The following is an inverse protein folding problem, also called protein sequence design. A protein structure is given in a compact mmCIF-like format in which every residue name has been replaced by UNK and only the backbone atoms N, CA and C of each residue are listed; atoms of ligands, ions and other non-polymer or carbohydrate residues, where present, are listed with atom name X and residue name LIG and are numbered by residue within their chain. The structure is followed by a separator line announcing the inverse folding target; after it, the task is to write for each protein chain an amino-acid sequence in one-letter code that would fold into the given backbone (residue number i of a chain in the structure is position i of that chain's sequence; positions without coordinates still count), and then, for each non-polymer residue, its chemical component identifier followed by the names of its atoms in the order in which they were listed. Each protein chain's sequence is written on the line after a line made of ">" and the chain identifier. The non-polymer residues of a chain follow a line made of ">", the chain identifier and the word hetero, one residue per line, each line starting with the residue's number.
data_IF_603693238026
#
_entry.id   IF_603693238026
#
_cell.length_a   1.000
_cell.length_b   1.000
_cell.length_c   1.000
_cell.angle_alpha   90.00
_cell.angle_beta   90.00
_cell.angle_gamma   90.00
#
_symmetry.space_group_name_H-M   'P 1'
#
loop_
_entity.id
_entity.type
_entity.pdbx_description
1 polymer ?
#
# COMPACT_ATOMS: atom_id res chain seq x y z
N UNK A 1 6.71 3.00 14.34
CA UNK A 1 5.87 2.04 13.39
C UNK A 1 4.32 1.63 14.07
N UNK A 2 3.28 1.07 13.54
CA UNK A 2 2.18 0.48 13.59
C UNK A 2 1.80 -1.15 13.36
N UNK A 3 1.74 -1.82 14.29
CA UNK A 3 1.46 -3.01 14.40
C UNK A 3 -0.12 -3.14 13.41
N UNK A 4 -0.16 -4.41 12.32
CA UNK A 4 -1.19 -5.20 12.12
C UNK A 4 -2.19 -5.75 13.14
N UNK A 5 -3.61 -5.52 12.99
CA UNK A 5 -4.05 -6.27 14.29
C UNK A 5 -5.19 -6.90 13.97
N UNK A 6 -5.82 -6.63 12.68
CA UNK A 6 -7.12 -7.49 12.63
C UNK A 6 -7.26 -8.14 11.07
N UNK A 7 -7.74 -9.37 11.35
CA UNK A 7 -7.48 -9.76 9.74
C UNK A 7 -7.76 -9.14 8.55
N UNK A 8 -9.02 -8.39 8.73
CA UNK A 8 -9.34 -7.52 7.71
C UNK A 8 -8.25 -6.75 7.20
N UNK A 9 -7.27 -6.14 7.90
CA UNK A 9 -6.05 -5.26 7.55
C UNK A 9 -5.31 -6.37 6.76
N UNK A 10 -4.85 -7.57 7.44
CA UNK A 10 -4.12 -8.61 6.72
C UNK A 10 -4.81 -8.28 5.07
N UNK A 11 -6.04 -9.18 5.14
CA UNK A 11 -6.37 -9.35 3.77
C UNK A 11 -6.01 -8.36 2.85
N UNK A 12 -6.61 -7.01 3.44
CA UNK A 12 -6.01 -5.64 2.39
C UNK A 12 -4.98 -5.44 1.94
N UNK A 13 -4.18 -5.12 3.16
CA UNK A 13 -2.90 -5.35 2.74
C UNK A 13 -2.70 -6.30 1.75
N UNK A 14 -2.46 -7.85 1.63
CA UNK A 14 -2.57 -8.68 0.77
C UNK A 14 -3.13 -8.70 -0.61
N UNK A 15 -4.04 -8.26 -0.51
CA UNK A 15 -4.66 -7.83 -1.67
C UNK A 15 -4.16 -6.82 -2.56
N UNK A 16 -3.33 -5.76 -1.79
CA UNK A 16 -3.24 -4.45 -2.52
C UNK A 16 -1.90 -4.73 -3.70
N UNK A 17 -1.63 -6.62 -3.15
CA UNK A 17 -0.09 -6.94 -4.71
C UNK A 17 0.80 -6.80 -3.58
N UNK A 18 1.76 -7.44 -4.34
CA UNK A 18 3.51 -7.43 -3.64
C UNK A 18 4.39 -7.03 -4.44
N UNK A 19 4.94 -6.21 -3.73
CA UNK A 19 5.83 -5.48 -4.26
C UNK A 19 7.39 -5.53 -4.43
N UNK A 20 7.52 -6.65 -2.99
CA UNK A 20 9.16 -7.27 -3.05
C UNK A 20 9.33 -8.96 -2.69
N UNK A 21 9.99 -9.80 -3.45
CA UNK A 21 10.02 -11.16 -3.14
C UNK A 21 11.67 -11.70 -3.12
N UNK A 22 11.64 -12.63 -1.96
CA UNK A 22 12.83 -13.18 -1.73
C UNK A 22 12.66 -14.59 -1.59
N UNK A 23 14.13 -15.83 -1.77
CA UNK A 23 13.00 -17.16 -1.64
C UNK A 23 12.23 -17.32 -0.71
N UNK A 24 12.37 -17.07 0.80
CA UNK A 24 11.53 -17.42 1.75
C UNK A 24 10.50 -16.02 2.48
N UNK A 25 10.88 -15.08 1.90
CA UNK A 25 9.87 -14.16 1.68
C UNK A 25 9.19 -13.45 0.63
N UNK A 26 8.09 -12.61 0.98
CA UNK A 26 7.30 -11.66 0.04
C UNK A 26 6.73 -10.54 1.30
N UNK A 27 7.19 -9.12 0.39
CA UNK A 27 6.69 -8.25 1.30
C UNK A 27 5.46 -7.29 0.31
N UNK A 28 3.88 -7.49 0.55
CA UNK A 28 2.59 -6.91 0.59
C UNK A 28 2.72 -5.08 0.80
N UNK A 29 2.01 -4.45 -0.04
CA UNK A 29 1.90 -3.09 0.15
C UNK A 29 0.69 -2.79 -0.19
N UNK A 30 0.16 -1.91 0.89
CA UNK A 30 -0.91 -1.42 0.32
C UNK A 30 -0.80 0.37 0.41
N UNK A 31 -1.07 1.36 -0.39
CA UNK A 31 -0.67 2.49 0.25
C UNK A 31 -2.03 2.85 1.12
N UNK A 32 -1.53 4.17 1.61
CA UNK A 32 -2.76 4.47 2.39
C UNK A 32 -2.29 6.14 2.17
N UNK A 33 -3.46 7.03 1.66
CA UNK A 33 -3.76 8.10 1.52
C UNK A 33 -4.36 9.10 2.16
N UNK A 34 -3.31 10.09 2.89
CA UNK A 34 -3.36 10.81 4.08
C UNK A 34 -4.55 11.66 3.96
N UNK A 35 -5.03 12.41 2.73
CA UNK A 35 -6.12 13.25 2.66
C UNK A 35 -7.32 12.53 1.59
N UNK A 36 -7.96 12.09 1.71
CA UNK A 36 -8.87 12.42 0.48
C UNK A 36 -10.06 13.71 0.59
N UNK A 37 -9.77 15.02 0.06
CA UNK A 37 -10.62 16.24 -0.31
C UNK A 37 -12.08 15.65 -0.17
N UNK A 38 -12.50 14.41 -1.16
CA UNK A 38 -14.20 14.09 -0.91
C UNK A 38 -14.49 13.14 0.41
N UNK A 39 -13.56 12.76 1.33
CA UNK A 39 -14.26 12.43 2.81
C UNK A 39 -14.89 12.71 3.45
N UNK A 40 -15.32 14.18 3.44
CA UNK A 40 -16.15 14.73 4.11
C UNK A 40 -17.77 14.77 2.93
N UNK A 41 -17.53 14.25 1.75
CA UNK A 41 -18.66 13.96 1.10
C UNK A 41 -19.10 12.85 0.61
N UNK A 42 -18.19 11.61 0.64
CA UNK A 42 -18.56 10.55 0.32
C UNK A 42 -18.86 9.97 1.39
N UNK A 43 -20.10 8.86 2.01
CA UNK A 43 -20.36 8.07 2.85
C UNK A 43 -19.95 6.86 2.66
N UNK A 44 -19.10 6.44 1.86
CA UNK A 44 -18.09 5.39 1.27
C UNK A 44 -16.79 5.39 2.22
N UNK A 45 -16.22 6.12 2.97
CA UNK A 45 -15.19 6.35 3.53
C UNK A 45 -15.31 6.50 4.99
N UNK A 46 -16.45 6.26 5.86
CA UNK A 46 -16.40 6.13 7.12
C UNK A 46 -16.16 4.74 7.95
N UNK A 47 -16.19 5.45 8.79
CA UNK A 47 -16.33 3.23 10.00
C UNK A 47 -17.27 2.75 9.52
N UNK A 48 -17.70 1.95 8.60
CA UNK A 48 -19.09 1.31 8.14
C UNK A 48 -18.97 1.02 7.04
N UNK A 49 -18.26 1.70 5.80
CA UNK A 49 -17.39 1.54 4.02
C UNK A 49 -17.02 -0.07 4.14
N UNK A 50 -17.41 -0.24 3.06
CA UNK A 50 -16.33 -1.49 2.27
C UNK A 50 -15.01 -0.94 2.28
N UNK A 51 -14.77 0.18 1.98
CA UNK A 51 -13.50 0.86 1.27
C UNK A 51 -12.42 0.10 2.34
N UNK A 52 -11.00 -0.41 2.17
CA UNK A 52 -10.34 -1.25 2.94
C UNK A 52 -9.21 0.12 3.58
N UNK A 53 -8.96 1.04 2.92
CA UNK A 53 -8.48 2.15 4.01
C UNK A 53 -9.36 2.63 4.86
N UNK A 54 -10.77 2.29 5.40
CA UNK A 54 -11.16 2.52 6.79
C UNK A 54 -10.32 1.52 7.85
N UNK A 55 -9.97 0.88 7.56
CA UNK A 55 -9.37 -0.29 8.24
C UNK A 55 -7.86 0.81 8.95
N UNK A 56 -7.62 1.22 8.37
CA UNK A 56 -6.36 1.91 8.93
C UNK A 56 -6.96 3.16 9.71
N UNK A 57 -6.19 3.65 10.48
CA UNK A 57 -7.01 5.01 11.28
C UNK A 57 -6.83 6.32 10.38
N UNK A 58 -7.24 7.23 11.19
CA UNK A 58 -7.37 8.89 10.16
C UNK A 58 -6.37 9.59 10.77
N UNK A 59 -6.25 10.91 9.95
CA UNK A 59 -5.50 11.55 10.31
C UNK A 59 -3.67 11.18 10.39
N UNK A 60 -3.28 12.03 11.43
CA UNK A 60 -1.91 11.34 11.62
C UNK A 60 -1.38 9.65 11.76
N UNK A 61 -2.08 9.57 11.95
CA UNK A 61 -2.20 7.58 12.69
C UNK A 61 -2.01 6.89 11.13
N UNK A 62 -2.12 7.42 10.17
CA UNK A 62 -2.91 7.05 8.72
C UNK A 62 -1.16 7.31 7.92
N UNK A 63 -0.96 8.20 8.40
CA UNK A 63 0.63 8.92 8.15
C UNK A 63 1.89 8.44 8.08
N UNK A 64 1.43 7.01 9.13
CA UNK A 64 2.50 6.27 9.82
C UNK A 64 2.63 4.78 9.35
N UNK A 65 4.09 4.24 9.23
CA UNK A 65 3.97 3.20 8.61
C UNK A 65 3.30 1.81 9.28
N UNK A 66 2.33 0.92 8.71
CA UNK A 66 1.80 -0.11 9.38
C UNK A 66 2.68 -1.46 9.01
N UNK A 67 2.88 -2.47 9.73
CA UNK A 67 3.34 -3.63 9.81
C UNK A 67 2.80 -5.06 9.93
N UNK A 68 2.81 -6.00 9.65
CA UNK A 68 2.21 -7.46 9.89
C UNK A 68 3.03 -7.86 9.41
N UNK A 69 3.46 -9.41 10.21
CA UNK A 69 4.35 -10.66 9.47
C UNK A 69 3.51 -11.94 9.88
N UNK A 70 3.15 -12.64 8.97
CA UNK A 70 3.14 -13.75 9.08
C UNK A 70 3.60 -14.07 8.34
N UNK A 71 3.81 -15.49 10.01
CA UNK A 71 4.66 -16.93 9.62
C UNK A 71 3.82 -18.21 10.07
N UNK A 72 3.18 -18.72 8.28
CA UNK A 72 2.32 -19.51 8.69
C UNK A 72 3.35 -21.20 9.34
N UNK A 73 2.38 -21.93 9.92
CA UNK A 73 3.11 -23.15 10.86
C UNK A 73 3.46 -24.29 9.56
N UNK A 74 3.39 -24.33 8.39
CA UNK A 74 3.54 -25.21 7.30
C UNK A 74 4.45 -24.96 6.91
N UNK A 75 5.62 -23.84 7.22
CA UNK A 75 6.56 -23.31 6.89
C UNK A 75 7.79 -23.05 7.55
N UNK A 76 7.51 -22.85 9.09
CA UNK A 76 7.85 -23.14 9.96
C UNK A 76 7.20 -23.76 11.02
N UNK A 77 7.63 -24.97 11.52
CA UNK A 77 6.60 -26.03 12.25
C UNK A 77 6.76 -25.81 14.05
N UNK A 78 8.27 -25.24 13.81
CA UNK A 78 8.91 -25.30 15.19
C UNK A 78 8.05 -23.45 15.70
N UNK A 79 7.81 -23.86 17.02
CA UNK A 79 6.88 -22.44 17.44
C UNK A 79 8.06 -21.74 17.92
N UNK A 80 9.50 -21.76 18.34
CA UNK A 80 10.59 -21.22 18.69
C UNK A 80 11.00 -20.12 17.28
N UNK A 81 11.37 -20.92 15.91
CA UNK A 81 11.20 -20.29 14.92
C UNK A 81 10.36 -19.37 14.42
N UNK A 82 9.07 -19.46 14.13
CA UNK A 82 8.16 -18.63 14.09
C UNK A 82 7.92 -17.47 15.06
N UNK A 83 8.76 -17.65 16.44
CA UNK A 83 8.54 -16.43 16.94
C UNK A 83 10.04 -15.01 16.89
N UNK A 84 11.17 -16.32 16.48
CA UNK A 84 12.61 -15.69 16.02
C UNK A 84 12.59 -15.03 14.66
N UNK A 85 11.58 -15.78 13.66
CA UNK A 85 11.17 -14.96 12.55
C UNK A 85 10.46 -13.95 12.70
N UNK A 86 9.76 -13.60 13.45
CA UNK A 86 8.46 -12.74 13.37
C UNK A 86 9.22 -11.68 14.14
N UNK A 87 9.89 -12.03 15.52
CA UNK A 87 10.77 -11.06 16.01
C UNK A 87 11.74 -10.33 15.17
N UNK A 88 12.47 -10.99 13.99
CA UNK A 88 13.55 -10.32 13.21
C UNK A 88 13.01 -9.67 12.06
N UNK A 89 11.70 -10.26 11.70
CA UNK A 89 11.03 -8.85 10.58
C UNK A 89 10.46 -7.62 11.24
N UNK A 90 10.17 -7.67 12.42
CA UNK A 90 9.84 -6.65 13.38
C UNK A 90 11.51 -6.02 13.46
N UNK A 91 12.15 -6.56 13.95
CA UNK A 91 13.63 -5.96 14.55
C UNK A 91 14.07 -5.11 13.03
N UNK A 92 14.26 -5.62 12.14
CA UNK A 92 14.37 -5.18 10.56
C UNK A 92 13.80 -4.57 10.24
N UNK A 93 12.51 -4.24 10.27
CA UNK A 93 11.47 -3.12 9.51
C UNK A 93 11.65 -1.72 10.07
N UNK A 94 11.67 -1.94 11.39
CA UNK A 94 12.10 -0.64 12.09
C UNK A 94 13.04 0.27 11.78
N UNK A 95 14.28 -0.46 11.21
CA UNK A 95 15.47 0.22 10.49
C UNK A 95 14.93 0.93 9.12
N UNK A 96 13.76 0.98 8.90
CA UNK A 96 13.50 1.15 7.70
C UNK A 96 11.88 1.92 7.63
N UNK A 97 11.82 2.15 8.96
CA UNK A 97 10.45 2.95 9.03
C UNK A 97 9.89 4.45 8.33
N UNK A 98 11.76 5.03 7.91
CA UNK A 98 11.20 6.35 6.98
C UNK A 98 10.78 5.92 5.68
N UNK A 99 11.18 5.09 5.21
CA UNK A 99 10.85 4.75 3.96
C UNK A 99 9.72 3.79 3.73
N UNK A 100 9.09 3.38 4.73
CA UNK A 100 7.39 2.62 4.72
C UNK A 100 6.34 3.74 5.55
N UNK A 101 6.73 4.91 5.50
CA UNK A 101 5.63 5.41 6.00
C UNK A 101 4.28 5.58 4.78
N UNK A 102 3.02 6.00 5.39
CA UNK A 102 1.92 6.57 4.65
C UNK A 102 1.96 5.26 4.16
N UNK A 103 2.08 4.04 4.53
CA UNK A 103 1.31 2.50 3.48
C UNK A 103 1.68 1.26 4.76
N UNK A 104 0.56 0.33 4.62
CA UNK A 104 0.45 -0.54 5.16
C UNK A 104 1.29 -2.43 4.24
N UNK A 105 1.93 -2.96 5.43
CA UNK A 105 2.90 -3.89 4.62
C UNK A 105 2.50 -5.10 5.68
N UNK A 106 2.64 -5.98 4.43
CA UNK A 106 2.58 -7.64 4.98
C UNK A 106 3.88 -8.39 4.52
N UNK A 107 4.63 -9.02 5.48
CA UNK A 107 5.59 -9.81 5.51
C UNK A 107 5.47 -11.21 5.52
N UNK A 108 5.14 -11.70 4.28
CA UNK A 108 4.90 -12.94 4.30
C UNK A 108 6.00 -14.15 4.55
N UNK A 109 6.12 -15.14 5.45
CA UNK A 109 6.68 -16.29 5.06
C UNK A 109 6.26 -17.48 4.11
N UNK A 110 6.93 -17.73 2.89
CA UNK A 110 6.19 -18.39 1.86
C UNK A 110 6.78 -19.73 1.42
N UNK A 111 8.07 -19.68 2.11
CA UNK A 111 8.77 -21.66 1.79
C UNK A 111 9.70 -21.67 3.32
N UNK A 112 9.79 -22.69 3.63
CA UNK A 112 10.52 -23.19 5.41
C UNK A 112 11.83 -23.04 4.91
N UNK A 113 12.61 -22.78 5.77
CA UNK A 113 14.27 -22.82 6.01
C UNK A 113 14.58 -24.18 5.72
N UNK A 114 15.85 -24.85 5.03
CA UNK A 114 16.38 -26.05 5.49
C UNK A 114 16.66 -26.74 6.68
N UNK A 115 15.92 -27.60 6.94
CA UNK A 115 16.10 -28.18 8.59
C UNK A 115 17.42 -29.20 8.35
N UNK A 116 18.40 -29.39 7.82
CA UNK A 116 19.39 -30.09 7.70
C UNK A 116 20.59 -28.68 7.46
N UNK A 117 20.44 -27.99 6.95
CA UNK A 117 21.11 -26.68 7.07
C UNK A 117 21.18 -26.08 8.55
N UNK A 118 19.95 -25.70 8.85
CA UNK A 118 19.59 -24.85 10.78
C UNK A 118 19.31 -26.39 11.52
N UNK A 119 20.02 -26.68 11.85
CA UNK A 119 19.76 -27.90 12.85
C UNK A 119 18.96 -27.14 14.09
N UNK A 120 19.21 -26.05 14.70
CA UNK A 120 18.99 -25.78 15.69
C UNK A 120 17.80 -24.53 15.66
N UNK A 121 17.37 -24.86 15.89
CA UNK A 121 15.66 -23.88 16.22
C UNK A 121 15.98 -22.26 16.25
N UNK A 122 17.10 -22.07 16.78
CA UNK A 122 17.26 -20.37 16.85
C UNK A 122 18.73 -20.66 17.16
N UNK A 123 19.77 -21.06 16.13
CA UNK A 123 21.04 -20.59 15.64
C UNK A 123 21.35 -19.46 15.31
N UNK A 124 22.19 -18.87 15.50
CA UNK A 124 22.75 -17.93 15.03
C UNK A 124 22.53 -17.78 13.96
N UNK A 125 23.20 -18.76 13.22
CA UNK A 125 23.38 -19.24 12.13
C UNK A 125 21.72 -18.48 10.69
N UNK A 126 20.78 -19.29 11.46
CA UNK A 126 19.26 -19.29 10.96
C UNK A 126 19.44 -17.40 11.13
N UNK A 127 19.42 -17.09 12.40
CA UNK A 127 18.88 -15.70 12.78
C UNK A 127 19.68 -14.41 11.31
N UNK A 128 21.30 -14.83 11.40
CA UNK A 128 21.93 -13.91 10.65
C UNK A 128 21.07 -14.15 9.58
N UNK A 129 20.71 -15.51 8.66
CA UNK A 129 20.27 -16.08 7.21
C UNK A 129 18.93 -15.07 7.24
N UNK A 130 17.92 -15.05 8.29
CA UNK A 130 16.70 -14.53 7.87
C UNK A 130 16.62 -12.66 7.96
N UNK A 131 17.61 -12.23 8.67
CA UNK A 131 17.90 -11.32 8.86
C UNK A 131 18.76 -10.63 7.48
N UNK A 132 19.79 -11.49 6.80
CA UNK A 132 19.94 -10.78 5.37
C UNK A 132 19.30 -11.00 4.41
N UNK A 133 18.42 -11.84 4.77
CA UNK A 133 17.06 -11.82 3.57
C UNK A 133 16.07 -10.67 3.65
N UNK A 134 15.86 -10.85 5.14
CA UNK A 134 14.97 -9.43 5.03
C UNK A 134 15.34 -7.77 4.86
N UNK A 135 16.79 -7.89 5.16
CA UNK A 135 17.29 -6.84 4.46
C UNK A 135 17.39 -6.65 3.33
N UNK A 136 17.84 -7.86 2.43
CA UNK A 136 17.63 -7.92 1.02
C UNK A 136 16.00 -7.47 0.12
N UNK A 137 15.07 -7.93 1.07
CA UNK A 137 13.83 -7.85 0.69
C UNK A 137 13.44 -6.26 1.09
N UNK A 138 13.68 -5.86 1.81
CA UNK A 138 13.54 -4.47 2.13
C UNK A 138 14.77 -3.54 1.36
N UNK A 139 15.47 -3.58 1.15
CA UNK A 139 16.04 -2.61 0.30
C UNK A 139 15.57 -3.06 -1.45
N UNK A 140 15.27 -3.91 -1.53
CA UNK A 140 14.49 -3.75 -2.90
C UNK A 140 13.13 -3.37 -2.62
N UNK A 141 12.40 -3.59 -1.62
CA UNK A 141 11.45 -2.90 -1.65
C UNK A 141 11.45 -1.17 -1.54
N UNK A 142 12.43 -0.87 -0.72
CA UNK A 142 12.91 0.90 -0.62
C UNK A 142 12.82 1.56 -2.02
N UNK A 143 13.64 0.62 -2.90
CA UNK A 143 14.63 1.00 -3.83
C UNK A 143 12.94 1.17 -5.07
N UNK A 144 12.25 0.08 -4.96
CA UNK A 144 10.65 0.51 -5.57
C UNK A 144 10.00 1.14 -5.27
N UNK A 145 9.92 2.03 -3.73
CA UNK A 145 9.35 2.84 -3.23
C UNK A 145 9.90 4.07 -3.65
N UNK A 146 11.07 4.49 -3.89
CA UNK A 146 12.00 5.89 -4.18
C UNK A 146 11.09 5.69 -6.17
N UNK A 147 11.60 4.51 -6.56
CA UNK A 147 11.10 4.98 -8.32
C UNK A 147 9.99 4.84 -8.40
N UNK A 148 8.80 4.46 -7.24
CA UNK A 148 7.06 4.58 -8.03
C UNK A 148 6.98 6.20 -7.00
N UNK A 149 7.25 6.75 -6.15
CA UNK A 149 7.58 8.80 -5.90
C UNK A 149 8.25 9.24 -6.92
N UNK A 150 8.92 8.88 -7.59
CA UNK A 150 9.75 9.50 -8.74
C UNK A 150 9.18 9.22 -10.08
N UNK A 151 8.17 8.36 -10.40
CA UNK A 151 7.41 8.58 -11.31
C UNK A 151 5.93 9.15 -10.91
N UNK A 152 5.54 9.09 -10.00
CA UNK A 152 4.32 9.64 -9.63
C UNK A 152 4.69 11.89 -9.86
N UNK A 153 5.86 11.96 -9.24
CA UNK A 153 6.59 13.41 -9.17
C UNK A 153 6.40 13.76 -10.51
N UNK A 154 7.04 12.88 -11.51
CA UNK A 154 6.92 13.14 -13.00
C UNK A 154 5.64 13.39 -13.81
N UNK A 155 4.49 12.53 -13.07
CA UNK A 155 3.16 12.53 -13.44
C UNK A 155 2.62 13.71 -13.12
N UNK A 156 2.90 13.82 -11.96
CA UNK A 156 2.09 15.53 -11.25
C UNK A 156 3.03 16.79 -12.13
N UNK A 157 3.76 16.62 -12.80
CA UNK A 157 4.71 18.01 -13.09
C UNK A 157 4.28 17.63 -14.53
N UNK A 158 4.47 16.71 -15.10
CA UNK A 158 3.81 16.92 -16.76
C UNK A 158 2.55 17.21 -16.76
N UNK A 159 1.46 16.85 -15.88
CA UNK A 159 0.21 17.39 -15.31
C UNK A 159 -0.17 19.10 -15.04
N UNK A 160 0.91 19.67 -14.75
CA UNK A 160 1.33 20.80 -14.21
C UNK A 160 1.33 21.84 -15.34
N UNK A 161 2.45 21.17 -16.40
CA UNK A 161 3.25 21.89 -17.58
C UNK A 161 2.19 21.68 -18.60
N UNK A 162 0.74 20.93 -18.72
CA UNK A 162 -0.20 21.23 -19.38
C UNK A 162 -1.59 21.79 -18.89
N UNK A 163 -1.51 23.53 -18.67
CA UNK A 163 -2.19 24.36 -19.03
C UNK A 163 -3.13 24.91 -20.37
N UNK A 164 -4.25 24.40 -20.88
CA UNK A 164 -4.98 25.18 -21.45
C UNK A 164 -4.96 24.55 -23.51
N UNK A 165 -5.71 24.13 -23.55
CA UNK A 165 -6.47 23.79 -25.11
C UNK A 165 -7.80 22.85 -24.61
N UNK A 166 -9.59 23.72 -24.24
CA UNK A 166 -10.04 24.21 -25.25
C UNK A 166 -11.51 24.74 -24.75
N UNK A 167 -12.04 25.77 -24.71
CA UNK A 167 -13.25 26.13 -24.77
C UNK A 167 -13.06 27.91 -24.81
N UNK A 168 -13.04 28.04 -26.15
CA UNK A 168 -13.52 29.42 -27.16
C UNK A 168 -14.52 29.41 -27.31
N UNK A 169 -15.73 29.72 -26.43
CA UNK A 169 -16.72 31.06 -27.15
C UNK A 169 -17.36 30.27 -28.67
N UNK A 170 -19.00 29.72 -28.56
CA UNK A 170 -19.64 30.24 -29.77
C UNK A 170 -20.56 31.16 -28.87
N UNK A 171 -20.72 32.20 -29.14
CA UNK A 171 -21.95 33.39 -28.57
C UNK A 171 -22.89 32.67 -29.97
N UNK A 172 -23.91 32.67 -29.41
CA UNK A 172 -25.14 32.38 -30.34
C UNK A 172 -26.03 33.77 -30.04
N UNK A 173 -25.36 34.49 -31.49
CA UNK A 173 -26.62 35.61 -31.76
C UNK A 173 -27.40 35.28 -32.98
N UNK A 174 -28.67 35.72 -33.49
CA UNK A 174 -29.60 36.11 -34.55
C UNK A 174 -29.96 34.27 -33.90
N UNK A 175 -31.12 34.39 -34.36
CA UNK A 175 -32.29 35.00 -35.20
C UNK A 175 -33.73 35.00 -34.86
N UNK A 176 -34.18 36.17 -34.88
CA UNK A 176 -35.83 36.83 -34.77
C UNK A 176 -36.43 36.50 -36.03
N UNK A 177 -37.28 35.48 -36.21
CA UNK A 177 -38.18 35.37 -37.28
C UNK A 177 -39.74 35.16 -36.28
N UNK A 178 -40.55 36.16 -36.80
CA UNK A 178 -41.78 36.24 -36.37
C UNK A 178 -42.25 35.18 -37.37
N UNK A 179 -43.52 34.56 -36.86
CA UNK A 179 -44.55 34.16 -38.03
C UNK A 179 -46.06 33.92 -37.05
N UNK A 180 -47.06 34.45 -37.51
CA UNK A 180 -48.53 34.50 -36.98
C UNK A 180 -48.36 33.72 -38.46
N UNK A 181 -49.85 33.30 -38.68
CA UNK A 181 -50.44 34.01 -39.30
C UNK A 181 -51.98 32.83 -38.87
N UNK A 182 -52.96 34.11 -38.57
CA UNK A 182 -54.48 33.84 -38.72
C UNK A 182 -54.45 33.44 -40.26
N UNK A 183 -55.80 32.70 -39.89
CA UNK A 183 -57.13 32.43 -40.71
C UNK A 183 -57.73 30.96 -40.69
N UNK A 184 -59.15 31.35 -39.78
CA UNK A 184 -60.20 30.68 -40.39
C UNK A 184 -60.50 29.20 -41.06
N UNK A 185 -61.91 28.59 -41.27
CA UNK A 185 -63.35 29.95 -41.10
C UNK A 185 -63.96 29.28 -39.70
#
# INVERSE_FOLDING_TARGET
>A
MQRLKTRPQFQATMSAGTIARTPHFALHRMELVAEVPDMVANPRTGPGSNDPQALFGIGAVRKQAWLGAMVPKRWARRSVTRHTIKRQIYAVSSDYEDALLCASYVVRLRSGFDRKQFVSATSDQLKAAVRKELQQLFATGARRLTQARQAAEAEVELKKISPQAIDGKTQEATDSIANQPENQP
#
